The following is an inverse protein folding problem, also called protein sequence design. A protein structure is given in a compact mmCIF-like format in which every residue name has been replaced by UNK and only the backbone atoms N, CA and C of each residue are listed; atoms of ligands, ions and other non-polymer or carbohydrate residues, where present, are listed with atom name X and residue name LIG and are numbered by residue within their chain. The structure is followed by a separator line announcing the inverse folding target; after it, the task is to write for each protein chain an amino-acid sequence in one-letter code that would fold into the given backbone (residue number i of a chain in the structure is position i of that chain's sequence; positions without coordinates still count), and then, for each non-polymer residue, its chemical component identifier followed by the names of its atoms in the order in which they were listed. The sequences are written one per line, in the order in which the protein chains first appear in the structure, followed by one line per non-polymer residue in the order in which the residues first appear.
data_IF_617191080171
#
_entry.id   IF_617191080171
#
_cell.length_a   1.000
_cell.length_b   1.000
_cell.length_c   1.000
_cell.angle_alpha   90.00
_cell.angle_beta   90.00
_cell.angle_gamma   90.00
#
_symmetry.space_group_name_H-M   'P 1'
#
loop_
_entity.id
_entity.type
_entity.pdbx_description
1 polymer ?
#
# COMPACT_ATOMS: atom_id res chain seq x y z
N UNK A 1 -25.85 -16.46 8.43
CA UNK A 1 -25.12 -14.71 8.28
C UNK A 1 -23.46 -15.62 8.83
N UNK A 2 -22.80 -15.60 7.47
CA UNK A 2 -21.32 -15.93 7.97
C UNK A 2 -20.60 -15.26 8.17
N UNK A 3 -20.40 -15.18 9.84
CA UNK A 3 -19.37 -14.16 10.46
C UNK A 3 -17.72 -14.17 9.66
N UNK A 4 -17.23 -13.52 8.86
CA UNK A 4 -16.06 -13.30 8.46
C UNK A 4 -15.11 -13.28 9.48
N UNK A 5 -15.01 -14.38 10.30
CA UNK A 5 -13.93 -13.99 11.32
C UNK A 5 -12.65 -13.35 10.69
N UNK A 6 -12.37 -12.24 10.83
CA UNK A 6 -11.47 -11.02 10.51
C UNK A 6 -10.58 -11.93 11.67
N UNK A 7 -9.40 -12.63 11.23
CA UNK A 7 -8.80 -13.61 11.86
C UNK A 7 -7.85 -12.46 11.94
N UNK A 8 -6.92 -12.06 13.53
CA UNK A 8 -5.31 -11.46 13.43
C UNK A 8 -4.87 -11.70 12.60
N UNK A 9 -4.30 -10.35 11.96
CA UNK A 9 -3.18 -10.74 10.55
C UNK A 9 -1.95 -10.95 11.63
N UNK A 10 -1.42 -12.10 11.26
CA UNK A 10 -0.54 -12.86 11.53
C UNK A 10 0.81 -11.95 10.99
N UNK A 11 2.04 -12.14 11.82
CA UNK A 11 3.58 -11.42 11.66
C UNK A 11 3.64 -11.38 10.18
N UNK A 12 3.80 -12.40 9.25
CA UNK A 12 3.74 -12.60 8.19
C UNK A 12 3.12 -11.50 6.89
N UNK A 13 1.74 -11.38 6.79
CA UNK A 13 0.74 -10.99 6.70
C UNK A 13 1.44 -9.46 6.86
N UNK A 14 1.85 -8.89 8.57
CA UNK A 14 2.19 -7.38 8.61
C UNK A 14 3.89 -7.08 7.65
N UNK A 15 4.36 -8.41 7.31
CA UNK A 15 5.11 -7.84 6.62
C UNK A 15 5.14 -7.92 4.91
N UNK A 16 3.82 -9.16 4.62
CA UNK A 16 3.81 -8.77 3.41
C UNK A 16 3.04 -7.05 3.05
N UNK A 17 1.75 -6.53 3.99
CA UNK A 17 1.43 -5.22 3.54
C UNK A 17 2.63 -4.19 4.09
N UNK A 18 3.82 -4.25 4.48
CA UNK A 18 4.84 -3.96 4.51
C UNK A 18 5.60 -3.47 3.17
N UNK A 19 5.90 -4.58 2.45
CA UNK A 19 6.22 -5.26 1.55
C UNK A 19 5.79 -4.25 0.03
N UNK A 20 4.32 -5.05 0.55
CA UNK A 20 3.14 -3.95 -0.52
C UNK A 20 3.09 -2.45 -0.33
N UNK A 21 3.37 -1.76 0.52
CA UNK A 21 3.44 -0.29 0.54
C UNK A 21 5.45 0.06 -0.12
N UNK A 22 6.11 -0.92 0.07
CA UNK A 22 7.42 0.08 -0.31
C UNK A 22 7.35 -0.31 -2.03
N UNK A 23 6.46 -1.63 -2.32
CA UNK A 23 6.62 -2.06 -3.82
C UNK A 23 5.55 -0.31 -4.11
N UNK A 24 4.45 0.45 -3.96
CA UNK A 24 3.38 0.84 -4.16
C UNK A 24 4.24 2.19 -4.23
N UNK A 25 4.79 2.73 -3.52
CA UNK A 25 5.78 4.01 -3.47
C UNK A 25 7.18 3.91 -4.39
N UNK A 26 7.21 2.49 -5.08
CA UNK A 26 8.70 2.27 -5.99
C UNK A 26 7.79 2.49 -7.28
N UNK A 27 6.77 2.26 -7.46
CA UNK A 27 5.90 2.02 -8.64
C UNK A 27 5.65 3.78 -9.13
N UNK A 28 5.01 4.24 -8.02
CA UNK A 28 4.77 5.62 -8.33
C UNK A 28 5.57 6.95 -9.02
N UNK A 29 6.79 6.30 -8.06
CA UNK A 29 8.23 7.09 -8.15
C UNK A 29 8.71 6.70 -9.57
N UNK A 30 8.58 5.54 -10.17
CA UNK A 30 8.99 5.06 -11.49
C UNK A 30 7.79 5.98 -12.70
N UNK A 31 6.43 5.92 -11.96
CA UNK A 31 5.41 6.38 -12.93
C UNK A 31 5.50 8.05 -12.97
N UNK A 32 5.68 8.88 -11.93
CA UNK A 32 6.12 10.09 -12.21
C UNK A 32 7.31 10.12 -13.00
N UNK A 33 8.62 10.20 -12.68
CA UNK A 33 9.82 9.90 -13.30
C UNK A 33 9.45 9.66 -15.08
N UNK A 34 8.13 8.93 -15.42
CA UNK A 34 8.18 8.10 -17.07
C UNK A 34 7.01 9.44 -16.96
N UNK A 35 6.21 9.87 -16.56
CA UNK A 35 5.33 11.38 -16.63
C UNK A 35 5.85 12.67 -16.95
N UNK A 36 6.94 12.64 -16.15
CA UNK A 36 8.08 14.29 -16.57
C UNK A 36 8.96 13.62 -17.54
N UNK A 37 9.46 12.86 -18.25
CA UNK A 37 10.35 12.70 -19.34
C UNK A 37 9.61 11.78 -20.64
N UNK A 38 8.50 11.21 -20.10
CA UNK A 38 8.01 11.11 -21.81
C UNK A 38 7.72 12.56 -22.65
N UNK A 39 7.06 11.96 -23.95
CA UNK A 39 6.79 13.24 -24.83
C UNK A 39 5.51 12.56 -25.34
N UNK A 40 5.61 11.16 -24.99
CA UNK A 40 4.08 11.08 -25.36
C UNK A 40 2.97 11.33 -24.14
N UNK A 41 1.76 11.74 -24.72
CA UNK A 41 0.80 12.72 -24.10
C UNK A 41 -0.21 11.02 -23.64
N UNK A 42 -0.38 10.06 -24.28
CA UNK A 42 -0.94 8.91 -24.15
C UNK A 42 -0.39 8.38 -22.76
N UNK A 43 0.88 8.34 -22.71
CA UNK A 43 1.21 7.40 -21.64
C UNK A 43 1.65 8.31 -20.81
N UNK A 44 1.91 9.69 -20.96
CA UNK A 44 1.72 10.62 -19.79
C UNK A 44 0.08 10.72 -19.12
N UNK A 45 -1.02 10.66 -19.66
CA UNK A 45 -2.05 10.51 -19.02
C UNK A 45 -2.23 8.92 -18.45
N UNK A 46 -1.87 7.89 -18.84
CA UNK A 46 -1.73 6.56 -18.00
C UNK A 46 -0.54 6.64 -16.83
N UNK A 47 0.17 7.55 -17.14
CA UNK A 47 1.05 7.10 -15.58
C UNK A 47 0.65 7.97 -14.34
N UNK A 48 -0.21 9.42 -15.06
CA UNK A 48 -0.99 9.71 -14.05
C UNK A 48 -2.21 9.06 -13.24
N UNK A 49 -3.23 8.58 -14.53
CA UNK A 49 -4.02 7.64 -13.77
C UNK A 49 -3.51 6.82 -12.94
N UNK A 50 -2.45 5.88 -13.19
CA UNK A 50 -1.86 4.61 -12.77
C UNK A 50 -1.40 5.12 -11.23
N UNK A 51 -0.97 6.36 -10.92
CA UNK A 51 -0.39 7.03 -9.94
C UNK A 51 -1.55 7.06 -8.85
N UNK A 52 -2.42 7.72 -9.32
CA UNK A 52 -3.72 8.14 -8.27
C UNK A 52 -3.84 6.41 -8.07
N UNK A 53 -4.19 5.46 -8.55
CA UNK A 53 -4.76 4.42 -8.30
C UNK A 53 -3.80 3.95 -7.24
N UNK A 54 -2.18 3.75 -7.48
CA UNK A 54 -1.73 3.44 -6.78
C UNK A 54 -1.15 4.39 -5.00
N UNK A 55 -1.74 5.37 -5.18
CA UNK A 55 -1.68 6.72 -4.44
C UNK A 55 -2.88 5.82 -3.31
N UNK A 56 -4.13 5.75 -4.09
CA UNK A 56 -5.21 5.12 -3.07
C UNK A 56 -5.37 3.59 -2.43
N UNK A 57 -4.26 2.85 -3.10
CA UNK A 57 -3.85 1.26 -2.43
C UNK A 57 -2.85 1.73 -1.52
N UNK A 58 -1.93 2.35 -1.34
CA UNK A 58 -1.03 2.87 -0.22
C UNK A 58 -1.76 3.35 0.65
N UNK A 59 -2.76 4.33 0.68
CA UNK A 59 -3.50 4.79 1.52
C UNK A 59 -4.68 3.81 2.44
N UNK A 60 -4.91 2.87 1.83
CA UNK A 60 -5.47 1.41 1.95
C UNK A 60 -4.77 0.38 2.95
N UNK A 61 -3.59 0.60 2.22
CA UNK A 61 -2.53 -0.39 2.81
C UNK A 61 -2.12 0.56 4.51
N UNK A 62 -1.89 1.43 4.49
CA UNK A 62 -1.11 2.26 5.27
C UNK A 62 -2.64 2.03 6.44
N UNK A 63 -3.94 2.40 6.34
CA UNK A 63 -4.68 2.62 7.07
C UNK A 63 -5.00 0.66 7.28
N UNK A 64 -4.61 -0.56 6.92
CA UNK A 64 -4.85 -1.50 7.36
C UNK A 64 -3.83 -1.62 8.78
N UNK A 65 -2.79 -1.01 8.10
CA UNK A 65 -1.62 -1.46 9.38
C UNK A 65 -1.69 -0.43 10.47
N UNK A 66 -2.11 0.48 10.52
CA UNK A 66 -2.92 1.59 11.07
C UNK A 66 -3.84 0.65 12.42
N UNK A 67 -4.79 0.00 11.35
CA UNK A 67 -5.65 -0.35 12.18
C UNK A 67 -5.34 -1.77 13.13
N UNK A 68 -4.35 -2.24 12.88
CA UNK A 68 -3.47 -3.85 13.24
C UNK A 68 -2.77 -2.97 14.56
N UNK A 69 -1.71 -1.51 14.30
CA UNK A 69 -1.03 -1.19 15.68
C UNK A 69 -1.67 -1.20 16.66
N UNK A 70 -3.28 -0.86 16.34
CA UNK A 70 -3.88 -0.98 17.85
C UNK A 70 -4.43 -1.94 18.80
N UNK A 71 -3.98 -3.41 17.89
CA UNK A 71 -3.67 -4.23 18.46
C UNK A 71 -2.39 -5.21 18.59
N UNK A 72 -1.31 -4.74 18.35
CA UNK A 72 -0.08 -4.85 18.50
C UNK A 72 -0.23 -4.72 20.24
N UNK A 73 0.75 -5.68 21.02
CA UNK A 73 0.62 -5.78 21.84
C UNK A 73 1.77 -5.00 22.48
N UNK A 74 1.82 -3.41 23.21
CA UNK A 74 2.74 -2.75 23.70
C UNK A 74 3.46 -3.74 24.78
N UNK A 75 3.84 -4.42 24.79
CA UNK A 75 4.49 -5.46 26.00
C UNK A 75 4.68 -6.14 26.02
N UNK A 76 6.23 -6.30 26.17
CA UNK A 76 7.29 -7.71 26.62
C UNK A 76 6.82 -7.64 27.59
N UNK A 77 6.06 -8.75 27.68
CA UNK A 77 5.91 -9.68 29.47
C UNK A 77 6.98 -10.52 29.92
N UNK A 78 7.64 -10.04 30.52
CA UNK A 78 8.91 -10.60 30.85
C UNK A 78 8.56 -11.84 31.62
#
# INVERSE_FOLDING_TARGET
MQSTQMQPLSGKELEYIADSISNEDLLIKQLAATAGSTQNSTVNQICNQQIQSHTHHLGVLVQLLQQHQQYAPTQPQQ
#
